data_IF_367824228309
#
_entry.id   IF_367824228309
#
_cell.length_a   1.000
_cell.length_b   1.000
_cell.length_c   1.000
_cell.angle_alpha   90.00
_cell.angle_beta   90.00
_cell.angle_gamma   90.00
#
_symmetry.space_group_name_H-M   'P 1'
#
loop_
_entity.id
_entity.type
_entity.pdbx_description
1 polymer ?
#
# COMPACT_ATOMS: atom_id res chain seq x y z
N UNK A 1 -15.80 4.82 -7.35
CA UNK A 1 -14.71 4.32 -6.87
C UNK A 1 -13.98 4.23 -5.94
N UNK A 2 -13.57 3.48 -5.25
CA UNK A 2 -12.22 3.76 -4.59
C UNK A 2 -10.82 4.00 -4.66
N UNK A 3 -10.35 4.70 -4.28
CA UNK A 3 -9.31 4.71 -4.06
C UNK A 3 -7.93 5.00 -3.08
N UNK A 4 -6.86 4.13 -2.78
CA UNK A 4 -5.85 4.51 -1.86
C UNK A 4 -5.06 5.38 -1.78
N UNK A 5 -5.03 6.16 -0.87
CA UNK A 5 -4.89 7.62 -0.30
C UNK A 5 -3.49 7.97 0.53
N UNK A 6 -3.22 8.56 0.53
CA UNK A 6 -1.64 9.07 1.91
C UNK A 6 -2.63 9.22 3.05
N UNK A 7 -2.85 8.58 3.99
CA UNK A 7 -3.49 8.93 5.67
C UNK A 7 -4.59 7.89 5.48
N UNK A 8 -4.79 6.76 4.78
CA UNK A 8 -5.73 5.67 4.88
C UNK A 8 -5.03 4.45 5.38
N UNK A 9 -6.01 3.80 6.06
CA UNK A 9 -5.84 2.68 6.57
C UNK A 9 -6.07 1.65 5.89
N UNK A 10 -5.01 0.75 5.65
CA UNK A 10 -5.04 -0.61 5.27
C UNK A 10 -4.76 -1.89 6.23
N UNK A 11 -4.84 -3.15 5.56
CA UNK A 11 -4.50 -4.28 6.28
C UNK A 11 -3.22 -4.72 5.93
N UNK A 12 -2.28 -4.66 6.45
CA UNK A 12 -0.68 -4.72 6.18
C UNK A 12 -0.55 -6.40 7.01
N UNK A 13 0.02 -7.51 5.52
CA UNK A 13 0.12 -9.08 6.59
C UNK A 13 1.80 -9.04 5.89
N UNK A 14 3.09 -8.59 7.34
CA UNK A 14 4.08 -8.78 6.94
C UNK A 14 4.62 -9.81 7.16
N UNK A 15 5.93 -10.05 6.83
CA UNK A 15 6.59 -11.41 6.50
C UNK A 15 6.07 -12.08 5.36
N UNK A 16 5.79 -11.26 3.99
CA UNK A 16 5.44 -12.30 3.12
C UNK A 16 4.39 -13.10 3.08
N UNK A 17 3.44 -12.59 3.96
CA UNK A 17 2.19 -12.95 4.04
C UNK A 17 2.38 -14.05 5.47
N UNK A 18 3.24 -14.43 6.15
CA UNK A 18 3.33 -14.87 7.51
C UNK A 18 2.86 -14.87 8.34
N UNK A 19 2.77 -13.42 8.77
CA UNK A 19 2.35 -12.68 9.61
C UNK A 19 1.38 -12.43 9.85
N UNK A 20 0.07 -12.44 10.99
CA UNK A 20 -0.96 -11.84 11.25
C UNK A 20 -1.34 -10.65 10.54
N UNK A 21 -2.32 -10.02 9.74
CA UNK A 21 -2.60 -8.87 9.01
C UNK A 21 -3.16 -8.06 10.67
N UNK A 22 -2.40 -6.50 9.84
CA UNK A 22 -2.71 -5.48 11.35
C UNK A 22 -3.03 -4.91 10.36
N UNK A 23 -3.77 -3.40 10.72
CA UNK A 23 -4.04 -2.09 10.91
C UNK A 23 -2.94 -1.49 10.20
N UNK A 24 -2.66 -0.71 9.02
CA UNK A 24 -1.55 0.19 9.02
C UNK A 24 -1.83 1.28 8.28
N UNK A 25 -1.03 2.70 8.82
CA UNK A 25 -1.56 3.80 7.78
C UNK A 25 -0.52 4.41 7.03
N UNK A 26 -1.10 4.62 6.02
CA UNK A 26 -0.04 4.93 4.61
C UNK A 26 0.36 6.21 4.73
N UNK A 27 1.48 6.41 4.64
CA UNK A 27 2.31 8.03 4.25
C UNK A 27 3.01 7.87 3.38
N UNK A 28 3.49 7.16 2.28
CA UNK A 28 3.70 7.39 1.06
C UNK A 28 2.97 6.10 -0.06
N UNK A 29 2.95 7.13 -1.11
CA UNK A 29 2.38 5.72 -1.68
C UNK A 29 3.41 6.00 -3.72
N UNK A 30 4.05 4.65 -3.41
CA UNK A 30 5.13 4.99 -4.68
C UNK A 30 4.20 3.91 -6.01
N UNK A 31 4.55 4.21 -7.19
CA UNK A 31 4.16 3.76 -8.50
C UNK A 31 5.60 2.91 -8.85
N UNK A 32 5.91 2.31 -9.07
CA UNK A 32 7.12 1.39 -9.16
C UNK A 32 7.69 1.27 -11.03
N UNK A 33 6.33 0.71 -11.66
CA UNK A 33 6.54 0.34 -13.16
C UNK A 33 7.27 -0.66 -13.41
N UNK A 34 8.06 -1.06 -12.88
CA UNK A 34 9.12 -1.95 -13.35
C UNK A 34 10.56 -1.70 -13.92
N UNK A 35 10.85 -0.36 -14.28
CA UNK A 35 12.35 0.16 -14.54
C UNK A 35 12.93 1.18 -13.48
N UNK A 36 12.37 1.75 -13.42
CA UNK A 36 12.68 2.83 -12.22
C UNK A 36 12.77 3.44 -11.07
N UNK A 37 12.95 4.18 -10.71
CA UNK A 37 12.57 4.80 -9.10
C UNK A 37 11.23 4.72 -9.25
N UNK A 38 10.18 4.41 -8.38
CA UNK A 38 8.94 4.95 -8.22
C UNK A 38 8.53 6.32 -8.46
N UNK A 39 7.36 6.47 -9.27
CA UNK A 39 7.24 7.84 -8.72
C UNK A 39 5.83 7.72 -8.21
N UNK A 40 6.40 9.31 -6.82
CA UNK A 40 5.62 9.37 -5.49
C UNK A 40 3.86 9.89 -5.80
N UNK A 41 3.30 9.48 -5.33
CA UNK A 41 1.68 9.91 -5.93
C UNK A 41 1.26 10.33 -4.64
N UNK A 42 -0.04 11.01 -4.25
CA UNK A 42 -1.08 10.99 -3.21
C UNK A 42 -2.09 10.09 -3.23
N UNK A 43 -2.15 9.64 -4.39
CA UNK A 43 -3.55 8.76 -4.36
C UNK A 43 -2.90 7.53 -5.50
N UNK A 44 -3.90 6.39 -5.77
CA UNK A 44 -3.95 5.09 -6.93
C UNK A 44 -5.37 4.88 -6.67
N UNK A 45 -6.11 4.23 -7.57
CA UNK A 45 -6.97 3.67 -7.51
C UNK A 45 -6.67 2.40 -7.26
N UNK A 46 -7.78 1.90 -6.44
CA UNK A 46 -7.31 0.05 -6.10
C UNK A 46 -7.52 -0.88 -7.32
N UNK A 47 -8.24 -0.29 -8.05
CA UNK A 47 -8.22 -1.69 -9.18
C UNK A 47 -6.37 -1.50 -9.67
N UNK A 48 -6.07 -0.35 -9.41
CA UNK A 48 -4.57 -0.21 -10.26
C UNK A 48 -3.28 -0.73 -9.44
N UNK A 49 -3.57 -0.86 -8.03
CA UNK A 49 -2.76 -0.81 -7.00
C UNK A 49 -2.37 -2.34 -7.15
N UNK A 50 -2.25 -3.75 -7.85
CA UNK A 50 -1.91 -4.58 -7.56
C UNK A 50 -1.18 -4.74 -9.20
N UNK A 51 -1.90 -4.23 -10.77
CA UNK A 51 -1.25 -3.76 -11.91
C UNK A 51 -0.09 -2.75 -11.56
N UNK A 52 0.16 -2.15 -11.44
CA UNK A 52 1.44 -1.17 -11.37
C UNK A 52 2.56 -1.23 -10.64
N UNK A 53 2.13 -2.27 -10.01
CA UNK A 53 3.73 -2.56 -8.35
C UNK A 53 3.59 -1.93 -7.87
N UNK A 54 2.79 -1.41 -7.17
CA UNK A 54 2.61 -0.19 -6.00
C UNK A 54 3.52 -0.57 -5.00
N UNK A 55 3.83 0.43 -4.68
CA UNK A 55 4.94 0.04 -3.09
C UNK A 55 4.40 1.00 -2.03
N UNK A 56 4.06 0.67 -1.28
CA UNK A 56 3.28 1.71 0.13
C UNK A 56 4.65 2.23 1.58
N UNK A 57 5.19 3.25 2.13
CA UNK A 57 5.12 3.21 3.25
C UNK A 57 4.15 3.09 4.54
N UNK A 58 4.44 2.73 5.83
CA UNK A 58 3.45 2.99 6.65
C UNK A 58 4.15 4.30 7.40
N UNK A 59 3.47 4.67 8.41
CA UNK A 59 3.83 6.34 9.49
C UNK A 59 3.95 4.95 10.72
N UNK A 60 3.10 4.39 10.72
CA UNK A 60 2.56 3.57 11.77
C UNK A 60 4.51 2.59 11.90
N UNK A 61 4.55 2.21 11.19
CA UNK A 61 5.99 0.70 11.37
C UNK A 61 6.98 1.44 10.17
N UNK A 62 8.23 1.33 10.45
CA UNK A 62 9.64 1.46 10.20
C UNK A 62 9.69 0.67 8.84
N UNK A 63 8.20 0.28 7.94
CA UNK A 63 8.58 -0.88 6.77
C UNK A 63 8.00 -0.01 5.89
N UNK A 64 8.17 -1.07 4.57
CA UNK A 64 7.16 -0.46 3.22
C UNK A 64 7.13 -2.08 3.21
N UNK A 65 5.65 -2.01 1.98
CA UNK A 65 5.03 -3.04 1.51
C UNK A 65 4.92 -2.91 0.28
N UNK A 66 4.79 -3.96 -0.16
CA UNK A 66 4.09 -4.60 -1.79
C UNK A 66 3.03 -4.51 -1.99
N UNK A 67 2.52 -4.21 -3.22
CA UNK A 67 0.96 -4.51 -2.96
C UNK A 67 -0.02 -5.72 -2.83
N UNK A 68 0.68 -6.59 -2.73
CA UNK A 68 0.19 -8.09 -2.64
C UNK A 68 0.00 -8.33 -1.11
N UNK A 69 1.07 -7.34 -0.47
CA UNK A 69 1.23 -7.30 0.94
C UNK A 69 0.04 -7.04 1.93
N UNK A 70 -0.81 -5.64 1.06
CA UNK A 70 -1.74 -5.25 1.61
C UNK A 70 -3.37 -4.96 1.24
N UNK A 71 -4.22 -5.52 1.50
CA UNK A 71 -5.53 -4.91 1.42
C UNK A 71 -6.46 -3.95 2.11
N UNK A 72 -7.63 -3.57 1.13
CA UNK A 72 -8.35 -2.69 1.59
C UNK A 72 -8.85 -2.46 2.89
N UNK A 73 -9.13 -1.88 3.61
CA UNK A 73 -9.75 -1.97 4.71
C UNK A 73 -10.56 -0.93 4.61
N UNK A 74 -12.18 -1.56 4.40
CA UNK A 74 -13.12 -0.93 4.57
C UNK A 74 -14.30 -0.61 5.99
N UNK A 75 -13.73 0.49 6.13
CA UNK A 75 -14.66 1.13 7.46
C UNK A 75 -16.06 1.12 7.76
N UNK A 76 -16.80 0.62 8.01
CA UNK A 76 -18.15 1.00 8.28
C UNK A 76 -19.12 2.01 9.34
#
# INVERSE_FOLDING_TARGET
MSKLRIGDKVWWRGGFGSEPAKLATVDMIEITGGYKYGDQVDEVDWSEVYDRNVVVCFEDYDNWAYACQIKRYVQK
#
